data_IF_161625288834
#
_entry.id   IF_161625288834
#
_cell.length_a   1.000
_cell.length_b   1.000
_cell.length_c   1.000
_cell.angle_alpha   90.00
_cell.angle_beta   90.00
_cell.angle_gamma   90.00
#
_symmetry.space_group_name_H-M   'P 1'
#
loop_
_entity.id
_entity.type
_entity.pdbx_description
1 polymer ?
#
# COMPACT_ATOMS: atom_id res chain seq x y z
N UNK A 1 1.82 -3.96 23.69
CA UNK A 1 1.72 -4.94 22.73
C UNK A 1 2.06 -4.34 21.08
N UNK A 2 1.66 -3.33 21.07
CA UNK A 2 1.51 -2.02 19.90
C UNK A 2 2.38 -1.20 19.36
N UNK A 3 3.28 -1.10 20.50
CA UNK A 3 4.22 0.21 20.49
C UNK A 3 5.14 0.43 19.22
N UNK A 4 4.93 -0.52 18.20
CA UNK A 4 5.47 -0.43 16.71
C UNK A 4 4.06 0.02 15.48
N UNK A 5 3.15 0.17 15.99
CA UNK A 5 2.14 0.13 14.92
C UNK A 5 1.91 1.11 15.43
N UNK A 6 1.94 2.48 13.93
CA UNK A 6 1.05 3.47 13.67
C UNK A 6 -0.05 3.67 13.16
N UNK A 7 -0.93 4.14 13.92
CA UNK A 7 -2.50 4.49 13.23
C UNK A 7 -2.49 5.94 12.89
N UNK A 8 -2.87 6.05 11.56
CA UNK A 8 -3.04 6.96 10.82
C UNK A 8 -4.57 6.75 10.67
N UNK A 9 -5.27 8.77 11.35
CA UNK A 9 -6.46 8.57 10.77
C UNK A 9 -6.46 8.95 8.95
N UNK A 10 -7.22 8.20 8.50
CA UNK A 10 -7.91 8.69 6.99
C UNK A 10 -8.44 10.30 6.24
N UNK A 11 -8.95 10.67 7.20
CA UNK A 11 -9.47 12.42 7.44
C UNK A 11 -8.38 12.76 7.22
N UNK A 12 -7.01 12.53 7.50
CA UNK A 12 -5.63 13.48 7.41
C UNK A 12 -5.37 13.70 6.04
N UNK A 13 -5.65 12.84 5.36
CA UNK A 13 -5.50 12.85 3.71
C UNK A 13 -5.92 13.72 2.91
N UNK A 14 -5.52 14.66 2.19
CA UNK A 14 -5.71 15.69 1.73
C UNK A 14 -6.66 15.46 0.17
N UNK A 15 -7.67 15.50 -0.07
CA UNK A 15 -8.84 15.17 -0.55
C UNK A 15 -8.49 15.28 -1.68
N UNK A 16 -7.29 16.00 -2.48
CA UNK A 16 -6.65 15.76 -3.90
C UNK A 16 -5.74 14.78 -3.64
N UNK A 17 -5.06 14.08 -2.77
CA UNK A 17 -4.84 12.74 -2.90
C UNK A 17 -5.38 11.82 -2.46
N UNK A 18 -6.31 11.61 -1.86
CA UNK A 18 -7.80 10.95 -2.07
C UNK A 18 -8.07 10.53 -3.92
N UNK A 19 -8.50 12.19 -4.79
CA UNK A 19 -9.10 11.71 -6.01
C UNK A 19 -7.45 11.24 -6.93
N UNK A 20 -6.36 11.52 -6.33
CA UNK A 20 -5.64 10.95 -7.35
C UNK A 20 -5.31 9.28 -7.11
N UNK A 21 -5.50 8.81 -5.96
CA UNK A 21 -5.68 7.62 -5.59
C UNK A 21 -7.00 6.91 -5.88
N UNK A 22 -7.88 7.47 -6.20
CA UNK A 22 -9.31 6.95 -6.31
C UNK A 22 -9.08 6.95 -8.46
N UNK A 23 -8.72 7.40 -9.05
CA UNK A 23 -8.16 7.52 -10.29
C UNK A 23 -7.08 6.40 -10.48
N UNK A 24 -6.33 5.96 -9.78
CA UNK A 24 -5.47 4.79 -9.66
C UNK A 24 -6.22 3.48 -9.24
N UNK A 25 -6.90 3.43 -8.46
CA UNK A 25 -7.96 2.27 -7.69
C UNK A 25 -9.63 1.77 -8.17
N UNK A 26 -9.88 3.13 -9.12
CA UNK A 26 -11.43 3.57 -9.69
C UNK A 26 -11.79 2.19 -10.64
N UNK A 27 -10.87 0.70 -10.94
CA UNK A 27 -11.41 -0.45 -11.48
C UNK A 27 -11.62 -1.49 -10.97
N UNK A 28 -11.15 -1.31 -9.49
CA UNK A 28 -10.96 -2.53 -8.11
C UNK A 28 -12.55 -2.42 -7.38
N UNK A 29 -12.71 -3.12 -6.82
CA UNK A 29 -13.85 -3.13 -5.65
C UNK A 29 -13.62 -1.51 -4.98
N UNK A 30 -14.83 -1.00 -4.57
CA UNK A 30 -14.57 0.48 -3.82
C UNK A 30 -14.14 0.79 -2.43
N UNK A 31 -14.22 -0.41 -1.56
CA UNK A 31 -13.67 -1.34 -0.82
C UNK A 31 -11.99 -1.01 -1.09
N UNK A 32 -11.65 -1.22 -1.89
CA UNK A 32 -9.87 -1.32 -1.95
C UNK A 32 -9.16 0.08 -2.41
N UNK A 33 -10.45 1.35 -2.13
CA UNK A 33 -9.43 2.57 -3.10
C UNK A 33 -8.91 3.19 -1.54
N UNK A 34 -9.12 3.06 -0.50
CA UNK A 34 -8.96 3.59 0.73
C UNK A 34 -7.50 3.22 1.27
N UNK A 35 -6.82 1.80 0.64
CA UNK A 35 -5.54 1.39 0.77
C UNK A 35 -4.72 2.06 -0.23
N UNK A 36 -5.50 2.09 -1.31
CA UNK A 36 -4.15 3.02 -2.28
C UNK A 36 -4.04 4.88 -2.22
N UNK A 37 -4.77 4.90 -1.67
CA UNK A 37 -5.07 6.34 -0.91
C UNK A 37 -3.98 6.12 -0.21
N UNK A 38 -4.12 6.46 0.85
CA UNK A 38 -2.92 6.14 1.98
C UNK A 38 -1.65 5.47 1.76
N UNK A 39 -1.51 4.16 0.89
CA UNK A 39 -0.21 4.44 0.56
C UNK A 39 0.57 5.16 -0.62
N UNK A 40 -0.33 5.78 -1.34
CA UNK A 40 0.27 6.77 -1.69
C UNK A 40 0.52 8.17 -1.28
N UNK A 41 -0.54 8.77 -0.46
CA UNK A 41 -0.41 9.76 0.62
C UNK A 41 1.20 9.69 1.43
N UNK A 42 0.95 8.46 1.70
CA UNK A 42 2.47 8.30 2.58
C UNK A 42 3.54 7.79 2.10
N UNK A 43 3.33 7.89 0.90
CA UNK A 43 4.97 7.49 -0.18
C UNK A 43 4.96 6.17 -0.10
N UNK A 44 4.65 4.93 0.50
CA UNK A 44 5.01 3.87 1.60
C UNK A 44 4.99 2.67 0.27
N UNK A 45 5.04 1.85 0.86
CA UNK A 45 4.38 0.35 0.37
C UNK A 45 3.16 -0.43 0.86
N UNK A 46 2.36 -1.17 0.02
CA UNK A 46 1.16 -1.51 0.60
C UNK A 46 1.61 -3.08 0.90
N UNK A 47 1.66 -3.71 2.08
CA UNK A 47 1.62 -5.03 2.50
C UNK A 47 0.45 -5.34 2.19
N UNK A 48 -0.12 -6.41 1.61
CA UNK A 48 -1.38 -7.08 1.65
C UNK A 48 -0.94 -9.14 1.72
N UNK A 49 -2.21 -9.43 2.40
CA UNK A 49 -2.67 -10.76 2.13
C UNK A 49 -3.49 -11.01 0.83
N UNK A 50 -4.27 -9.81 0.52
CA UNK A 50 -5.62 -10.39 -0.40
C UNK A 50 -4.84 -10.45 -1.75
N UNK A 51 -5.51 -11.68 -2.38
CA UNK A 51 -4.22 -11.79 -4.13
C UNK A 51 -4.92 -10.96 -5.09
N UNK A 52 -6.53 -10.44 -5.11
CA UNK A 52 -7.32 -9.85 -5.93
C UNK A 52 -6.71 -8.73 -5.69
N UNK A 53 -6.38 -7.71 -4.66
CA UNK A 53 -5.67 -6.39 -4.76
C UNK A 53 -4.65 -6.78 -5.05
N UNK A 54 -3.58 -7.44 -4.98
CA UNK A 54 -2.13 -7.30 -4.77
C UNK A 54 -2.18 -7.54 -6.45
N UNK A 55 -2.80 -8.49 -7.39
CA UNK A 55 -2.80 -8.72 -8.54
C UNK A 55 -3.62 -7.43 -9.54
N UNK A 56 -4.37 -7.00 -8.88
CA UNK A 56 -5.12 -5.63 -9.43
C UNK A 56 -4.59 -4.61 -9.28
N UNK A 57 -3.41 -4.24 -8.29
CA UNK A 57 -2.57 -3.31 -8.22
C UNK A 57 -1.05 -3.55 -9.09
N UNK A 58 -0.92 -4.67 -9.39
CA UNK A 58 -0.05 -4.86 -9.94
C UNK A 58 0.01 -4.79 -11.42
N UNK A 59 -1.09 -4.99 -11.55
CA UNK A 59 -1.47 -4.66 -13.49
C UNK A 59 -1.50 -3.52 -13.65
N UNK A 60 -2.02 -2.28 -12.80
CA UNK A 60 -2.13 -1.27 -12.67
C UNK A 60 -0.76 -0.52 -12.40
N UNK A 61 0.35 -1.25 -12.71
CA UNK A 61 1.88 -0.29 -12.74
C UNK A 61 1.97 -0.06 -11.26
N UNK A 62 0.94 -0.66 -10.19
CA UNK A 62 1.25 -0.44 -8.72
C UNK A 62 2.06 -0.79 -8.14
N UNK A 63 3.20 -0.53 -8.39
CA UNK A 63 4.70 -1.31 -7.78
C UNK A 63 4.80 -1.82 -6.77
N UNK A 64 4.95 -0.75 -5.67
CA UNK A 64 4.70 -0.58 -4.05
C UNK A 64 3.92 -1.85 -3.28
N UNK A 65 3.85 -2.51 -3.79
CA UNK A 65 2.48 -3.75 -3.28
C UNK A 65 3.65 -4.88 -2.96
N UNK A 66 2.77 -5.83 -1.73
CA UNK A 66 4.51 -6.73 -1.69
C UNK A 66 3.57 -7.63 -0.70
N UNK A 67 3.65 -9.05 -0.88
CA UNK A 67 3.18 -9.81 -0.06
C UNK A 67 4.69 -10.09 0.81
N UNK A 68 4.10 -11.49 2.44
CA UNK A 68 5.11 -11.14 3.43
C UNK A 68 6.73 -11.97 2.91
N UNK A 69 6.40 -13.09 1.81
CA UNK A 69 7.54 -13.40 1.40
C UNK A 69 8.78 -12.45 0.86
N UNK A 70 7.98 -11.13 0.46
CA UNK A 70 8.74 -10.20 -0.60
C UNK A 70 8.94 -9.25 0.63
N UNK A 71 8.18 -8.91 1.63
CA UNK A 71 8.79 -7.91 2.62
C UNK A 71 9.96 -9.11 3.34
N UNK A 72 10.14 -9.83 3.83
CA UNK A 72 10.99 -10.87 4.35
C UNK A 72 12.32 -10.99 3.44
N UNK A 73 12.20 -11.27 1.87
CA UNK A 73 13.68 -10.79 0.82
C UNK A 73 14.14 -9.56 0.81
N UNK A 74 13.57 -7.97 1.02
CA UNK A 74 13.42 -7.29 1.10
C UNK A 74 14.25 -6.68 2.62
N UNK A 75 13.70 -7.21 3.69
CA UNK A 75 14.20 -7.18 4.99
C UNK A 75 15.91 -7.56 4.99
N UNK A 76 15.81 -9.23 4.40
CA UNK A 76 17.24 -9.89 4.75
C UNK A 76 18.68 -9.04 3.70
N UNK A 77 18.10 -8.87 2.32
CA UNK A 77 18.70 -7.55 1.44
C UNK A 77 19.14 -6.17 2.12
N UNK A 78 18.56 -6.27 2.79
CA UNK A 78 18.81 -4.68 3.69
C UNK A 78 19.76 -4.95 5.05
N UNK A 79 19.79 -6.01 5.22
CA UNK A 79 20.61 -6.86 6.38
C UNK A 79 21.92 -7.07 6.25
N UNK A 80 21.72 -7.42 4.55
CA UNK A 80 23.42 -7.62 4.35
C UNK A 80 24.42 -6.77 3.41
N UNK A 81 23.44 -6.02 3.48
CA UNK A 81 24.16 -4.49 2.67
C UNK A 81 24.66 -3.50 3.90
N UNK A 82 24.60 -4.11 5.27
CA UNK A 82 25.19 -2.83 6.27
C UNK A 82 26.22 -3.72 6.92
#
# INVERSE_FOLDING_TARGET
>A
MFTKINFINEELIPTKTWLAAEQIVAGFDVDDSDFGALTKHLKGGLWTGDKELYIGLKLKNFNRVYYTFELIALRDMKSKSK
#
